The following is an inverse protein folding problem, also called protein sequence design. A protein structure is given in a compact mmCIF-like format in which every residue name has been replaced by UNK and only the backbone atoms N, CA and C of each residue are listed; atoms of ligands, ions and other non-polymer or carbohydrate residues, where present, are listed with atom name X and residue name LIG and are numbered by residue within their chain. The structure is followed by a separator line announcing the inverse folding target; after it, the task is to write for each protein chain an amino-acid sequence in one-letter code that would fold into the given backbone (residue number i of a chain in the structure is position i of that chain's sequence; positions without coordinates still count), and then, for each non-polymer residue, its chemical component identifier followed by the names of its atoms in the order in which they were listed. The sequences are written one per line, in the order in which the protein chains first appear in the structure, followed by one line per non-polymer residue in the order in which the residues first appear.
data_IF_549304187828
#
_entry.id   IF_549304187828
#
_cell.length_a   1.000
_cell.length_b   1.000
_cell.length_c   1.000
_cell.angle_alpha   90.00
_cell.angle_beta   90.00
_cell.angle_gamma   90.00
#
_symmetry.space_group_name_H-M   'P 1'
#
loop_
_entity.id
_entity.type
_entity.pdbx_description
1 polymer ?
#
# COMPACT_ATOMS: atom_id res chain seq x y z
N UNK A 1 -8.75 3.74 11.77
CA UNK A 1 -8.58 2.77 10.87
C UNK A 1 -6.95 1.49 11.44
N UNK A 2 -7.32 0.45 11.23
CA UNK A 2 -6.21 -0.40 12.06
C UNK A 2 -5.56 -0.99 10.54
N UNK A 3 -3.95 -0.79 10.57
CA UNK A 3 -3.01 -1.31 10.18
C UNK A 3 -2.53 -2.40 9.98
N UNK A 4 -2.54 -3.77 9.11
CA UNK A 4 -1.86 -5.03 9.76
C UNK A 4 -0.93 -5.45 8.30
N UNK A 5 0.31 -5.53 8.33
CA UNK A 5 0.97 -5.80 7.57
C UNK A 5 1.24 -7.13 7.93
N UNK A 6 1.23 -7.76 6.14
CA UNK A 6 1.31 -9.59 6.09
C UNK A 6 2.58 -9.90 5.81
N UNK A 7 3.14 -11.35 6.56
CA UNK A 7 4.61 -11.55 6.43
C UNK A 7 5.27 -10.95 5.14
N UNK A 8 4.88 -11.24 3.86
CA UNK A 8 5.71 -11.01 2.68
C UNK A 8 5.50 -9.60 2.56
N UNK A 9 4.54 -8.56 3.06
CA UNK A 9 4.52 -7.19 3.20
C UNK A 9 5.61 -6.96 3.46
N UNK A 10 6.27 -7.11 5.27
CA UNK A 10 7.28 -6.56 5.77
C UNK A 10 8.59 -7.03 5.20
N UNK A 11 8.66 -8.41 4.08
CA UNK A 11 9.79 -8.52 3.97
C UNK A 11 10.27 -7.68 2.36
N UNK A 12 9.61 -7.25 2.04
CA UNK A 12 9.36 -6.27 0.63
C UNK A 12 9.18 -5.16 1.45
N UNK A 13 9.06 -4.31 2.34
CA UNK A 13 9.50 -3.27 2.74
C UNK A 13 10.80 -2.94 3.61
N UNK A 14 11.32 -3.84 4.12
CA UNK A 14 12.85 -4.39 4.50
C UNK A 14 14.02 -4.20 3.04
N UNK A 15 13.32 -5.16 2.12
CA UNK A 15 14.24 -5.00 1.03
C UNK A 15 14.10 -3.68 0.59
N UNK A 16 12.93 -3.29 0.01
CA UNK A 16 12.87 -1.98 -1.19
C UNK A 16 12.59 -0.54 -0.16
N UNK A 17 12.13 -0.41 0.97
CA UNK A 17 11.90 0.60 1.15
C UNK A 17 12.55 1.23 2.72
N UNK A 18 13.00 0.63 3.39
CA UNK A 18 13.55 0.44 4.67
C UNK A 18 14.70 1.54 4.31
N UNK A 19 15.89 0.93 3.44
CA UNK A 19 17.17 1.68 3.32
C UNK A 19 17.02 2.57 2.09
N UNK A 20 15.93 3.32 1.93
CA UNK A 20 15.71 4.15 0.93
C UNK A 20 14.79 5.05 1.57
N UNK A 21 16.04 5.70 1.91
CA UNK A 21 15.04 7.31 3.20
C UNK A 21 14.27 8.25 2.16
N UNK A 22 14.68 8.69 0.95
CA UNK A 22 13.25 9.27 0.51
C UNK A 22 12.17 8.44 0.33
N UNK A 23 12.10 7.00 -0.08
CA UNK A 23 11.51 6.45 -0.18
C UNK A 23 10.66 6.16 0.82
N UNK A 24 11.33 5.66 2.15
CA UNK A 24 10.93 5.72 4.03
C UNK A 24 9.93 6.46 3.82
N UNK A 25 10.53 7.61 3.71
CA UNK A 25 9.91 8.77 3.90
C UNK A 25 8.07 9.32 3.73
N UNK A 26 8.31 9.36 2.03
CA UNK A 26 7.43 8.81 1.61
C UNK A 26 6.51 7.81 1.91
N UNK A 27 6.75 6.88 1.96
CA UNK A 27 5.81 5.74 2.59
C UNK A 27 5.19 6.07 3.94
N UNK A 28 5.46 6.75 4.78
CA UNK A 28 5.58 6.91 6.26
C UNK A 28 4.16 8.23 6.45
N UNK A 29 4.50 9.20 5.37
CA UNK A 29 3.47 10.35 5.36
C UNK A 29 2.59 9.55 4.61
N UNK A 30 2.98 8.91 3.41
CA UNK A 30 1.15 8.47 2.66
C UNK A 30 0.39 7.62 3.89
N UNK A 31 1.77 6.51 4.81
CA UNK A 31 0.20 5.56 5.47
C UNK A 31 -0.40 6.62 6.39
N UNK A 32 0.36 7.80 7.10
CA UNK A 32 -0.14 8.58 7.35
C UNK A 32 -1.79 9.30 7.35
N UNK A 33 -1.97 9.97 6.09
CA UNK A 33 -3.12 10.05 5.10
C UNK A 33 -4.05 8.65 5.27
N UNK A 34 -3.29 7.51 4.54
CA UNK A 34 -4.38 6.40 4.58
C UNK A 34 -4.97 6.04 5.36
N UNK A 35 -4.69 6.00 6.65
CA UNK A 35 -5.04 5.62 8.09
C UNK A 35 -6.33 7.03 8.62
N UNK A 36 -6.18 7.82 7.99
CA UNK A 36 -7.15 8.84 8.52
C UNK A 36 -8.25 9.49 6.96
N UNK A 37 -7.84 9.20 6.11
CA UNK A 37 -8.60 8.68 5.06
C UNK A 37 -8.21 7.93 3.69
N UNK A 38 -8.47 6.63 3.79
CA UNK A 38 -7.84 5.81 2.51
C UNK A 38 -8.44 6.03 1.22
N UNK A 39 -9.18 6.90 1.01
CA UNK A 39 -10.12 7.64 -0.33
C UNK A 39 -9.82 8.75 -0.72
N UNK A 40 -8.43 9.34 0.35
CA UNK A 40 -7.92 10.37 -0.19
C UNK A 40 -7.71 10.68 -1.60
N UNK A 41 -7.94 11.58 -2.60
CA UNK A 41 -8.14 11.70 -4.21
C UNK A 41 -5.87 11.69 -3.80
N UNK A 42 -5.48 11.99 -2.88
CA UNK A 42 -3.79 11.89 -3.43
C UNK A 42 -3.69 10.31 -3.26
N UNK A 43 -4.00 9.48 -2.86
CA UNK A 43 -3.74 8.17 -2.83
C UNK A 43 -4.42 7.16 -3.63
N UNK A 44 -4.89 7.89 -4.88
CA UNK A 44 -5.74 7.26 -5.57
C UNK A 44 -5.55 6.33 -5.68
N UNK A 45 -6.66 5.60 -4.17
CA UNK A 45 -7.20 4.14 -4.25
C UNK A 45 -8.15 3.63 -4.95
N UNK A 46 -7.79 2.45 -5.47
CA UNK A 46 -8.97 1.95 -6.31
C UNK A 46 -8.72 0.30 -6.29
N UNK A 47 -10.22 -0.36 -6.56
CA UNK A 47 -9.95 -1.63 -6.83
C UNK A 47 -9.13 -2.11 -7.89
N UNK A 48 -8.86 -3.45 -7.82
CA UNK A 48 -7.94 -3.94 -8.81
C UNK A 48 -9.32 -5.00 -9.42
N UNK A 49 -8.67 -5.71 -10.32
CA UNK A 49 -9.32 -6.68 -11.63
C UNK A 49 -8.44 -7.71 -11.33
N UNK A 50 -9.22 -8.39 -12.00
CA UNK A 50 -8.91 -10.18 -12.95
C UNK A 50 -8.49 -11.05 -11.47
N UNK A 51 -6.89 -11.16 -11.60
CA UNK A 51 -6.63 -12.24 -11.07
C UNK A 51 -6.27 -11.71 -9.49
N UNK A 52 -6.43 -10.27 -9.51
CA UNK A 52 -6.52 -9.32 -8.28
C UNK A 52 -7.77 -8.93 -7.50
N UNK A 53 -8.85 -9.05 -8.29
CA UNK A 53 -10.22 -9.11 -7.92
C UNK A 53 -10.17 -9.28 -6.31
N UNK A 54 -10.88 -8.34 -5.25
CA UNK A 54 -11.12 -8.47 -4.39
C UNK A 54 -9.64 -7.25 -3.58
N UNK A 55 -8.47 -7.53 -4.11
CA UNK A 55 -7.70 -6.71 -3.51
C UNK A 55 -7.55 -4.81 -4.31
N UNK A 56 -7.41 -3.85 -3.54
CA UNK A 56 -7.38 -2.48 -4.03
C UNK A 56 -5.44 -2.37 -3.83
N UNK A 57 -5.24 -1.23 -4.22
CA UNK A 57 -4.04 -0.51 -4.52
C UNK A 57 -4.03 0.80 -3.68
N UNK A 58 -3.20 1.73 -3.27
CA UNK A 58 -2.52 2.93 -3.17
C UNK A 58 -1.33 3.60 -4.08
N UNK A 59 -1.42 4.41 -3.95
CA UNK A 59 0.01 4.87 -4.52
C UNK A 59 0.68 5.62 -3.52
N UNK A 60 1.99 4.96 -3.24
CA UNK A 60 3.33 6.00 -2.21
C UNK A 60 4.11 7.14 -3.41
N UNK A 61 4.35 6.24 -4.07
CA UNK A 61 4.53 7.55 -5.05
C UNK A 61 3.99 7.09 -6.39
N UNK A 62 4.30 8.19 -7.62
CA UNK A 62 3.88 7.79 -9.17
C UNK A 62 4.37 6.41 -9.55
N UNK A 63 5.46 5.83 -9.00
CA UNK A 63 5.99 4.52 -9.90
C UNK A 63 5.93 3.23 -8.95
N UNK A 64 5.44 3.38 -7.36
CA UNK A 64 5.63 2.76 -6.38
C UNK A 64 4.07 2.72 -5.63
N UNK A 65 3.21 0.99 -5.63
CA UNK A 65 1.75 1.28 -5.56
C UNK A 65 1.71 0.10 -4.05
N UNK A 66 1.22 0.12 -3.27
CA UNK A 66 0.71 -0.37 -1.94
C UNK A 66 -0.31 -1.51 -2.87
N UNK A 67 -0.18 -3.10 -2.73
CA UNK A 67 -2.06 -3.54 -2.56
C UNK A 67 -2.24 -3.69 -1.00
N UNK A 68 -3.36 -4.07 -1.09
CA UNK A 68 -3.95 -4.04 -0.18
C UNK A 68 -5.45 -4.53 -0.02
N UNK A 69 -5.55 -5.12 1.15
CA UNK A 69 -7.24 -6.22 1.45
C UNK A 69 -8.31 -5.00 2.47
N UNK A 70 -9.44 -4.66 2.18
CA UNK A 70 -9.84 -4.48 3.62
C UNK A 70 -10.33 -5.76 4.37
N UNK A 71 -10.34 -5.63 5.70
CA UNK A 71 -10.45 -6.52 6.44
C UNK A 71 -11.70 -6.49 6.82
N UNK A 72 -12.27 -5.47 7.18
CA UNK A 72 -13.74 -4.80 7.26
C UNK A 72 -13.78 -3.24 7.10
N UNK A 73 -14.55 -2.77 8.12
CA UNK A 73 -14.51 -1.17 7.88
C UNK A 73 -13.67 -0.77 8.45
N UNK A 74 -12.63 -1.04 9.31
CA UNK A 74 -11.74 -0.18 10.19
C UNK A 74 -10.57 -0.77 9.76
N UNK A 75 -10.55 -2.07 9.30
CA UNK A 75 -9.08 -2.86 9.13
C UNK A 75 -8.78 -2.94 7.88
N UNK A 76 -7.55 -3.19 7.53
CA UNK A 76 -7.11 -3.00 6.48
C UNK A 76 -5.61 -4.21 6.61
N UNK A 77 -5.44 -5.09 5.76
CA UNK A 77 -3.80 -5.89 5.55
C UNK A 77 -3.18 -5.59 4.27
N UNK A 78 -2.02 -4.86 4.36
CA UNK A 78 -1.17 -4.42 3.75
C UNK A 78 -0.97 -5.81 3.29
N UNK A 79 -0.42 -6.17 1.63
CA UNK A 79 -0.10 -7.39 1.04
C UNK A 79 1.51 -7.71 0.60
N UNK A 80 1.60 -6.25 -0.54
CA UNK A 80 2.50 -5.90 -1.26
C UNK A 80 3.14 -4.67 -1.79
N UNK A 81 3.83 -4.58 -2.14
CA UNK A 81 4.82 -2.94 -2.72
C UNK A 81 5.65 -3.54 -3.36
N UNK A 82 5.56 -2.46 -4.48
CA UNK A 82 5.85 -2.44 -5.93
C UNK A 82 6.07 -1.20 -6.73
N UNK A 83 6.58 -1.66 -7.82
CA UNK A 83 6.37 -0.76 -9.45
C UNK A 83 5.42 -1.28 -10.00
N UNK A 84 4.23 -0.21 -10.50
CA UNK A 84 3.18 -1.31 -11.53
C UNK A 84 3.51 -2.45 -11.93
N UNK A 85 4.75 -2.82 -12.71
CA UNK A 85 5.05 -4.04 -13.16
C UNK A 85 4.91 -5.15 -12.43
N UNK A 86 5.55 -4.42 -11.10
CA UNK A 86 6.12 -5.42 -10.10
C UNK A 86 4.92 -6.28 -10.01
N UNK A 87 3.73 -5.68 -9.19
CA UNK A 87 2.90 -5.81 -8.70
C UNK A 87 1.67 -6.10 -9.17
N UNK A 88 1.17 -5.55 -10.66
CA UNK A 88 0.62 -5.71 -11.41
C UNK A 88 0.71 -6.75 -12.47
#
# INVERSE_FOLDING_TARGET
MKVTWEQGFKRIYKKKIKNNQELKKRFWDVMELFSKNPFSPRLRTHKLTGRLEGLWAFSITYDCRVIFKFLDDDRVLLIDVGGHEEVY
#
